data_IF_517739070518
#
_entry.id   IF_517739070518
#
_cell.length_a   1.000
_cell.length_b   1.000
_cell.length_c   1.000
_cell.angle_alpha   90.00
_cell.angle_beta   90.00
_cell.angle_gamma   90.00
#
_symmetry.space_group_name_H-M   'P 1'
#
loop_
_entity.id
_entity.type
_entity.pdbx_description
1 polymer ?
#
# COMPACT_ATOMS: atom_id res chain seq x y z
N UNK A 1 23.27 5.46 -7.62
CA UNK A 1 22.22 5.24 -6.40
C UNK A 1 21.61 3.72 -6.08
N UNK A 2 22.04 3.13 -5.04
CA UNK A 2 21.75 1.45 -4.59
C UNK A 2 20.15 1.45 -4.87
N UNK A 3 19.79 0.39 -4.58
CA UNK A 3 18.57 -0.13 -4.67
C UNK A 3 18.47 -0.27 -2.71
N UNK A 4 17.50 0.26 -2.05
CA UNK A 4 17.30 0.19 -0.44
C UNK A 4 16.77 -1.24 0.09
N UNK A 5 17.79 -1.13 0.97
CA UNK A 5 17.90 -2.38 1.79
C UNK A 5 16.60 -3.23 2.08
N UNK A 6 16.81 -4.58 1.93
CA UNK A 6 15.34 -5.26 1.97
C UNK A 6 14.54 -4.99 0.43
N UNK A 7 14.60 -4.08 -0.17
CA UNK A 7 13.69 -3.51 -1.56
C UNK A 7 14.48 -4.40 -2.30
N UNK A 8 13.45 -5.08 -3.50
CA UNK A 8 13.48 -5.79 -4.79
C UNK A 8 13.19 -4.33 -5.45
N UNK A 9 14.25 -3.92 -6.59
CA UNK A 9 13.59 -2.93 -7.47
C UNK A 9 12.67 -3.40 -8.75
N UNK A 10 12.03 -2.50 -8.96
CA UNK A 10 10.99 -3.06 -10.11
C UNK A 10 10.97 -1.74 -11.19
N UNK A 11 11.25 -2.11 -12.18
CA UNK A 11 11.88 -1.31 -13.27
C UNK A 11 12.50 -0.12 -12.49
N UNK A 12 12.18 1.27 -12.89
CA UNK A 12 13.11 2.32 -12.95
C UNK A 12 12.71 3.28 -11.50
N UNK A 13 11.57 3.06 -11.26
CA UNK A 13 10.99 4.06 -10.06
C UNK A 13 10.04 3.41 -8.99
N UNK A 14 10.17 1.90 -8.78
CA UNK A 14 9.84 1.66 -7.98
C UNK A 14 10.54 0.51 -7.37
N UNK A 15 10.24 0.04 -6.10
CA UNK A 15 10.19 -0.96 -4.83
C UNK A 15 9.54 -1.63 -4.15
N UNK A 16 10.00 -2.79 -4.20
CA UNK A 16 9.03 -3.72 -3.51
C UNK A 16 9.87 -3.94 -2.14
N UNK A 17 9.13 -4.10 -1.11
CA UNK A 17 9.85 -5.02 0.25
C UNK A 17 8.93 -6.17 0.22
N UNK A 18 9.45 -6.92 0.15
CA UNK A 18 8.47 -8.82 0.44
C UNK A 18 8.81 -8.59 1.51
N UNK A 19 7.46 -9.21 2.03
CA UNK A 19 6.99 -10.15 3.46
C UNK A 19 7.14 -11.53 2.79
N UNK A 20 8.02 -12.49 3.63
CA UNK A 20 8.23 -13.99 3.75
C UNK A 20 7.00 -14.29 4.33
N UNK A 21 6.22 -14.02 5.15
CA UNK A 21 4.80 -14.40 5.92
C UNK A 21 3.14 -14.11 5.48
N UNK A 22 3.27 -13.29 4.58
CA UNK A 22 2.52 -12.64 3.80
C UNK A 22 2.75 -12.37 2.11
N UNK A 23 2.52 -13.55 1.35
CA UNK A 23 2.78 -13.05 -0.04
C UNK A 23 1.73 -12.30 -0.77
N UNK A 24 0.43 -12.52 0.04
CA UNK A 24 -1.13 -12.06 -0.88
C UNK A 24 -1.03 -10.74 -0.80
N UNK A 25 -0.60 -10.64 0.43
CA UNK A 25 -0.87 -8.78 0.30
C UNK A 25 -0.36 -8.18 0.05
N UNK A 26 -0.38 -6.83 -0.80
CA UNK A 26 0.66 -6.02 -1.31
C UNK A 26 -0.01 -4.60 -0.62
N UNK A 27 0.17 -3.48 -0.09
CA UNK A 27 0.09 -2.42 0.39
C UNK A 27 0.81 -1.42 -0.55
N UNK A 28 0.42 -0.22 -1.17
CA UNK A 28 0.92 1.00 -1.86
C UNK A 28 1.19 1.74 -1.57
N UNK A 29 2.33 2.47 -0.75
CA UNK A 29 2.65 3.91 0.02
C UNK A 29 2.78 4.81 -1.11
N UNK A 30 2.32 5.42 -1.79
CA UNK A 30 2.54 6.36 -2.76
C UNK A 30 1.49 7.75 -2.57
N UNK A 31 1.88 8.59 -3.13
CA UNK A 31 0.70 9.64 -3.56
C UNK A 31 -0.06 9.01 -4.67
N UNK A 32 -1.30 9.54 -4.71
CA UNK A 32 -2.06 8.79 -5.71
C UNK A 32 -3.04 10.38 -6.68
N UNK A 33 -3.59 10.02 -7.52
CA UNK A 33 -4.48 10.98 -8.27
C UNK A 33 -4.96 10.74 -9.43
N UNK A 34 -5.36 11.62 -10.51
CA UNK A 34 -6.02 11.22 -11.67
C UNK A 34 -5.91 12.49 -12.43
N UNK A 35 -5.93 12.76 -13.66
CA UNK A 35 -6.48 13.60 -14.85
C UNK A 35 -7.47 12.65 -15.31
N UNK A 36 -7.93 13.83 -16.54
CA UNK A 36 -9.13 14.03 -17.47
C UNK A 36 -8.71 12.45 -18.42
N UNK A 37 -7.41 12.53 -18.72
CA UNK A 37 -6.83 11.59 -19.47
C UNK A 37 -6.90 10.46 -18.95
N UNK A 38 -6.54 10.16 -18.09
CA UNK A 38 -6.45 9.06 -17.39
C UNK A 38 -7.40 7.65 -17.79
N UNK A 39 -7.32 6.64 -18.95
CA UNK A 39 -8.27 6.13 -19.02
C UNK A 39 -8.22 4.85 -17.51
N UNK A 40 -9.61 3.70 -17.64
CA UNK A 40 -9.69 2.79 -16.93
C UNK A 40 -8.17 1.43 -17.81
N UNK A 41 -8.44 0.55 -16.29
CA UNK A 41 -7.65 -0.77 -17.25
C UNK A 41 -8.65 -1.50 -16.68
N UNK A 42 -8.31 -3.23 -16.95
CA UNK A 42 -9.14 -4.03 -16.28
C UNK A 42 -8.10 -4.76 -15.06
N UNK A 43 -8.83 -4.85 -14.18
CA UNK A 43 -7.93 -5.62 -13.00
C UNK A 43 -7.35 -6.76 -13.32
N UNK A 44 -6.85 -7.50 -13.47
CA UNK A 44 -5.43 -8.69 -13.24
C UNK A 44 -6.17 -10.20 -12.43
N UNK A 45 -6.93 -11.03 -13.67
CA UNK A 45 -7.04 -12.18 -13.09
C UNK A 45 -6.43 -12.51 -11.72
N UNK A 46 -7.01 -12.76 -10.89
CA UNK A 46 -7.16 -13.19 -9.29
C UNK A 46 -6.00 -11.76 -8.76
N UNK A 47 -7.06 -10.69 -9.13
CA UNK A 47 -6.83 -9.47 -7.93
C UNK A 47 -7.67 -8.85 -7.78
N UNK A 48 -7.40 -8.61 -6.33
CA UNK A 48 -8.18 -7.42 -5.52
C UNK A 48 -7.47 -6.30 -5.48
N UNK A 49 -8.59 -5.02 -5.50
CA UNK A 49 -8.00 -3.76 -5.49
C UNK A 49 -8.86 -2.82 -4.29
N UNK A 50 -8.17 -2.45 -3.38
CA UNK A 50 -8.73 -2.13 -2.25
C UNK A 50 -8.68 -0.29 -2.08
N UNK A 51 -9.94 0.35 -2.22
CA UNK A 51 -9.40 1.69 -1.88
C UNK A 51 -10.00 2.16 -0.58
N UNK A 52 -9.29 3.01 0.47
CA UNK A 52 -9.58 3.28 1.66
C UNK A 52 -10.32 4.85 1.51
N UNK A 53 -9.54 5.83 0.17
CA UNK A 53 -10.32 7.19 0.17
C UNK A 53 -11.28 7.08 -1.05
N UNK A 54 -12.12 7.84 -0.93
CA UNK A 54 -12.96 8.31 -2.22
C UNK A 54 -12.64 8.91 -2.99
N UNK A 55 -13.10 8.83 -4.63
CA UNK A 55 -12.86 9.11 -5.31
C UNK A 55 -12.67 10.32 -5.36
N UNK A 56 -12.33 11.69 -6.15
CA UNK A 56 -12.42 13.35 -5.98
C UNK A 56 -11.52 13.85 -4.68
N UNK A 57 -11.22 12.62 -3.62
CA UNK A 57 -11.25 13.60 -2.16
C UNK A 57 -8.88 13.25 -2.28
N UNK A 58 -8.99 14.23 -1.07
CA UNK A 58 -7.93 13.78 -0.39
C UNK A 58 -7.98 13.37 0.59
N UNK A 59 -6.88 12.32 0.68
CA UNK A 59 -7.02 11.02 1.77
C UNK A 59 -5.91 11.62 2.67
N UNK A 60 -6.57 11.96 4.32
CA UNK A 60 -5.66 12.79 5.18
C UNK A 60 -4.62 11.03 5.79
N UNK A 61 -3.42 12.17 5.55
CA UNK A 61 -1.88 10.68 5.50
C UNK A 61 -2.45 9.90 6.76
N UNK A 62 -2.66 8.43 6.49
CA UNK A 62 -3.04 7.65 7.79
C UNK A 62 -1.46 7.00 8.98
N UNK A 63 -0.07 7.72 7.26
CA UNK A 63 0.66 6.94 8.38
C UNK A 63 1.00 5.61 8.15
N UNK A 64 1.85 4.63 7.18
CA UNK A 64 2.19 3.03 7.06
C UNK A 64 2.01 2.54 8.14
N UNK A 65 2.45 2.91 8.96
CA UNK A 65 2.72 2.45 10.35
C UNK A 65 1.70 2.44 11.02
N UNK A 66 0.74 3.33 11.23
CA UNK A 66 -0.50 3.60 11.77
C UNK A 66 -1.62 3.04 11.35
N UNK A 67 -1.67 2.90 9.82
CA UNK A 67 -2.78 2.25 8.54
C UNK A 67 -2.39 0.65 8.97
N UNK A 68 -1.05 -0.14 8.88
CA UNK A 68 -0.81 -1.22 9.00
C UNK A 68 -1.12 -1.35 10.24
N UNK A 69 -0.74 -0.80 11.70
CA UNK A 69 -1.47 -1.76 12.66
C UNK A 69 -3.26 -1.54 12.69
N UNK A 70 -3.99 -1.44 12.02
CA UNK A 70 -5.14 -1.18 11.84
C UNK A 70 -5.97 -1.54 10.94
N UNK A 71 -5.35 -2.32 9.72
CA UNK A 71 -5.73 -2.37 8.46
C UNK A 71 -7.01 -3.65 8.16
N UNK A 72 -6.81 -4.40 9.79
CA UNK A 72 -7.95 -5.22 9.80
C UNK A 72 -9.36 -4.77 10.06
N UNK A 73 -9.21 -3.42 10.89
CA UNK A 73 -10.35 -2.23 10.96
C UNK A 73 -10.73 -2.10 10.25
N UNK A 74 -9.48 -1.29 9.16
CA UNK A 74 -10.17 -0.48 8.15
C UNK A 74 -10.95 -1.01 7.01
N UNK A 75 -12.27 -0.14 6.63
CA UNK A 75 -12.98 -0.29 5.99
C UNK A 75 -12.46 0.00 4.43
N UNK A 76 -12.57 -0.52 3.25
CA UNK A 76 -12.32 -0.07 1.92
C UNK A 76 -13.82 0.47 1.48
N UNK A 77 -13.78 1.97 0.96
CA UNK A 77 -14.69 2.40 0.41
C UNK A 77 -15.18 1.60 -0.63
N UNK A 78 -14.13 1.56 -1.79
CA UNK A 78 -14.27 0.94 -2.99
C UNK A 78 -13.59 -0.70 -3.51
N UNK A 79 -13.96 -1.24 -3.94
CA UNK A 79 -13.25 -2.84 -4.25
C UNK A 79 -13.43 -3.00 -5.66
N UNK A 80 -12.35 -3.19 -6.51
CA UNK A 80 -12.26 -3.53 -7.90
C UNK A 80 -11.77 -5.24 -7.85
N UNK A 81 -12.15 -6.46 -8.13
CA UNK A 81 -12.29 -7.87 -8.36
C UNK A 81 -11.89 -7.39 -9.97
N UNK A 82 -11.37 -9.21 -10.51
CA UNK A 82 -10.87 -9.69 -11.45
C UNK A 82 -11.66 -9.36 -13.02
N UNK A 83 -11.24 -8.36 -13.65
CA UNK A 83 -11.80 -8.12 -15.10
C UNK A 83 -12.63 -6.78 -14.87
N UNK A 84 -12.81 -6.16 -13.72
CA UNK A 84 -13.62 -5.05 -13.62
C UNK A 84 -12.80 -3.82 -13.58
N UNK A 85 -13.44 -2.84 -14.34
CA UNK A 85 -12.52 -1.68 -14.86
C UNK A 85 -12.47 -0.42 -13.62
N UNK A 86 -10.98 -0.37 -13.56
CA UNK A 86 -10.46 0.41 -12.85
C UNK A 86 -9.78 1.65 -13.14
N UNK A 87 -10.35 2.67 -12.78
CA UNK A 87 -9.48 4.09 -12.71
C UNK A 87 -8.17 3.34 -12.63
N UNK A 88 -7.23 3.72 -13.94
CA UNK A 88 -5.38 3.97 -13.93
C UNK A 88 -4.82 5.19 -13.05
N UNK A 89 -4.87 5.77 -11.50
CA UNK A 89 -4.51 6.23 -10.65
C UNK A 89 -2.91 6.81 -10.98
N UNK A 90 -2.32 7.56 -10.88
CA UNK A 90 -0.87 8.11 -11.27
C UNK A 90 -0.63 8.03 -10.28
N UNK A 91 0.55 7.37 -9.59
CA UNK A 91 1.28 7.63 -8.53
C UNK A 91 2.85 7.89 -8.14
N UNK A 92 2.72 8.74 -7.46
CA UNK A 92 4.10 9.53 -7.34
C UNK A 92 4.55 9.24 -5.78
N UNK A 93 5.88 9.88 -5.53
CA UNK A 93 6.80 9.21 -4.44
C UNK A 93 5.78 9.92 -3.09
N UNK A 94 5.37 9.33 -2.09
CA UNK A 94 5.39 9.47 -0.74
C UNK A 94 6.39 9.66 -0.12
N UNK A 95 7.73 9.25 -0.09
CA UNK A 95 9.44 9.52 0.80
C UNK A 95 9.35 10.81 0.13
N UNK A 96 9.71 11.63 0.95
CA UNK A 96 10.58 12.60 0.56
C UNK A 96 10.63 13.67 1.15
N UNK A 97 11.72 14.97 1.92
CA UNK A 97 11.87 16.33 2.46
C UNK A 97 11.12 16.94 1.75
N UNK A 98 9.90 17.36 1.94
CA UNK A 98 9.28 18.53 1.47
C UNK A 98 8.66 18.94 2.77
N UNK A 99 9.24 19.00 3.77
CA UNK A 99 8.96 20.08 4.72
C UNK A 99 8.36 21.11 4.00
N UNK A 100 7.08 21.66 3.59
CA UNK A 100 6.99 22.60 3.19
C UNK A 100 6.14 23.89 4.23
N UNK A 101 6.99 25.27 4.46
CA UNK A 101 7.19 25.81 5.45
C UNK A 101 7.12 26.16 6.80
N UNK A 102 6.95 24.55 7.28
CA UNK A 102 6.33 24.63 8.76
C UNK A 102 6.66 23.82 9.34
N UNK A 103 7.33 22.10 9.03
CA UNK A 103 8.51 21.76 9.24
C UNK A 103 7.71 20.55 10.53
N UNK A 104 6.69 19.99 9.57
CA UNK A 104 5.72 18.59 10.51
C UNK A 104 5.34 18.01 9.71
N UNK A 105 6.41 17.54 8.76
CA UNK A 105 5.78 16.31 7.67
C UNK A 105 6.62 15.13 8.14
N UNK A 106 6.34 14.06 8.85
CA UNK A 106 6.60 13.20 9.22
C UNK A 106 6.64 12.41 8.04
N UNK A 107 7.98 12.62 7.41
CA UNK A 107 8.03 11.55 5.92
C UNK A 107 8.61 10.34 5.90
N UNK A 108 8.29 9.48 5.66
CA UNK A 108 8.52 7.93 5.47
C UNK A 108 9.46 7.74 5.01
N UNK A 109 10.27 6.90 5.11
CA UNK A 109 11.63 6.63 4.95
C UNK A 109 11.88 5.36 4.25
N UNK A 110 12.30 4.74 3.02
CA UNK A 110 12.83 3.56 3.17
C UNK A 110 13.01 3.10 4.08
N UNK A 111 13.81 2.98 4.85
CA UNK A 111 14.59 2.05 6.21
C UNK A 111 13.31 2.15 7.05
N UNK A 112 12.33 2.79 7.22
CA UNK A 112 10.64 2.74 7.85
C UNK A 112 10.02 1.34 7.46
N UNK A 113 9.89 1.34 6.36
CA UNK A 113 9.29 0.80 5.32
C UNK A 113 9.83 -0.76 5.38
N UNK A 114 11.46 -0.66 5.47
CA UNK A 114 11.99 -2.38 5.36
C UNK A 114 11.75 -2.52 6.89
N UNK A 115 11.78 -1.85 7.99
CA UNK A 115 11.57 -2.25 9.46
C UNK A 115 10.36 -2.75 9.34
N UNK A 116 9.09 -1.78 9.05
CA UNK A 116 8.07 -2.28 8.93
C UNK A 116 7.46 -3.79 8.75
N UNK A 117 7.89 -4.12 7.31
CA UNK A 117 7.96 -5.48 7.12
C UNK A 117 8.84 -6.63 7.84
N UNK A 118 10.20 -6.00 8.05
CA UNK A 118 10.73 -6.93 8.73
C UNK A 118 10.24 -7.33 10.51
N UNK A 119 9.30 -6.19 10.87
CA UNK A 119 8.93 -6.43 12.07
C UNK A 119 7.99 -6.91 12.17
N UNK A 120 6.62 -6.93 10.95
CA UNK A 120 5.78 -7.74 10.89
C UNK A 120 6.11 -9.35 10.59
N UNK A 121 7.24 -9.72 10.16
CA UNK A 121 7.47 -11.01 9.42
C UNK A 121 8.25 -11.50 10.65
N UNK A 122 8.68 -10.88 11.50
CA UNK A 122 9.18 -11.16 12.95
C UNK A 122 7.91 -11.28 13.69
N UNK A 123 6.98 -10.96 14.16
CA UNK A 123 6.20 -10.95 14.86
C UNK A 123 5.21 -12.23 14.70
N UNK A 124 4.95 -11.95 13.33
CA UNK A 124 3.79 -13.37 12.72
C UNK A 124 4.96 -14.90 12.62
N UNK A 125 5.71 -14.84 12.35
CA UNK A 125 7.22 -15.79 13.08
C UNK A 125 6.95 -16.56 14.12
N UNK A 126 7.36 -15.58 15.15
CA UNK A 126 7.20 -16.13 16.80
C UNK A 126 5.88 -16.20 17.36
N UNK A 127 5.01 -15.25 16.70
CA UNK A 127 3.50 -15.99 16.83
C UNK A 127 3.18 -17.46 16.39
N UNK A 128 3.13 -17.84 15.05
CA UNK A 128 3.23 -19.02 14.78
C UNK A 128 4.09 -19.84 15.44
N UNK A 129 5.26 -20.12 15.59
CA UNK A 129 6.00 -20.90 16.56
C UNK A 129 5.14 -21.48 17.78
N UNK A 130 5.07 -20.12 18.46
CA UNK A 130 4.21 -19.80 19.85
C UNK A 130 2.69 -21.35 19.60
N UNK A 131 2.34 -20.92 18.42
CA UNK A 131 1.23 -21.61 18.30
C UNK A 131 1.86 -22.90 17.87
N UNK A 132 1.73 -23.95 17.27
CA UNK A 132 3.03 -24.81 17.01
C UNK A 132 3.57 -25.43 18.72
N UNK A 133 3.78 -24.62 19.30
CA UNK A 133 4.62 -25.18 21.12
C UNK A 133 2.63 -25.57 21.57
N UNK A 134 1.63 -24.72 21.26
CA UNK A 134 0.75 -24.38 22.17
C UNK A 134 -0.28 -25.58 21.44
N UNK A 135 -0.69 -26.83 21.69
CA UNK A 135 -1.55 -27.75 21.37
C UNK A 135 -3.26 -27.66 22.34
N UNK A 136 -3.92 -26.75 22.02
CA UNK A 136 -5.41 -26.24 22.57
C UNK A 136 -6.00 -25.18 21.95
N UNK A 137 -7.55 -25.09 22.54
CA UNK A 137 -8.19 -24.10 22.28
C UNK A 137 -8.26 -22.34 21.85
N UNK A 138 -6.85 -22.30 22.53
CA UNK A 138 -6.32 -20.58 22.08
C UNK A 138 -5.55 -20.50 20.89
N UNK A 139 -4.90 -22.18 19.92
CA UNK A 139 -5.00 -21.74 18.82
C UNK A 139 -5.81 -20.49 17.45
N UNK A 140 -7.17 -20.56 17.63
CA UNK A 140 -7.87 -19.78 16.72
C UNK A 140 -8.26 -18.07 17.43
N UNK A 141 -7.75 -18.03 18.65
CA UNK A 141 -7.83 -16.57 19.20
C UNK A 141 -6.35 -15.90 18.57
N UNK A 142 -5.18 -16.99 18.74
CA UNK A 142 -3.97 -16.65 18.06
C UNK A 142 -3.76 -16.45 16.72
N UNK A 143 -4.79 -17.30 15.52
CA UNK A 143 -4.73 -17.18 14.46
C UNK A 143 -5.18 -15.99 14.03
N UNK A 144 -6.60 -15.33 14.82
CA UNK A 144 -6.96 -14.37 14.58
C UNK A 144 -5.79 -13.20 14.83
N UNK A 145 -5.50 -13.07 15.47
CA UNK A 145 -4.56 -12.29 16.10
C UNK A 145 -3.28 -12.30 15.24
N UNK A 146 -3.09 -13.11 14.36
CA UNK A 146 -1.67 -13.39 13.48
C UNK A 146 -2.46 -12.59 11.85
N UNK A 147 -3.82 -12.82 11.80
CA UNK A 147 -4.43 -12.42 10.83
C UNK A 147 -5.01 -10.93 10.94
N UNK A 148 -4.96 -10.48 12.10
CA UNK A 148 -5.33 -8.90 12.32
C UNK A 148 -4.10 -7.96 12.53
N UNK A 149 -3.07 -8.48 12.06
CA UNK A 149 -1.69 -7.70 12.21
C UNK A 149 -1.64 -7.51 10.84
N UNK A 150 -1.38 -6.29 10.14
CA UNK A 150 -1.00 -6.46 8.30
C UNK A 150 0.82 -7.04 8.55
N UNK A 151 0.46 -7.91 7.69
CA UNK A 151 1.71 -9.03 7.19
C UNK A 151 2.33 -8.81 5.68
N UNK A 152 1.80 -7.83 5.06
CA UNK A 152 2.27 -7.96 3.60
C UNK A 152 3.19 -6.98 2.85
N UNK A 153 3.24 -7.23 1.97
CA UNK A 153 4.03 -6.52 1.25
C UNK A 153 3.75 -4.93 0.80
N UNK A 154 4.93 -4.49 0.43
CA UNK A 154 5.17 -2.90 0.72
C UNK A 154 5.41 -2.64 -0.62
N UNK A 155 4.61 -2.01 -1.67
CA UNK A 155 5.16 -0.87 -2.99
C UNK A 155 5.04 0.53 -2.90
N UNK A 156 6.46 1.11 -2.64
CA UNK A 156 6.68 2.50 -2.88
C UNK A 156 7.09 2.59 -4.55
N UNK A 157 6.76 4.25 -4.52
CA UNK A 157 7.19 4.95 -5.79
C UNK A 157 8.20 5.59 -5.35
N UNK A 158 9.27 5.65 -6.18
CA UNK A 158 10.28 6.83 -6.51
C UNK A 158 10.35 7.85 -7.10
N UNK A 159 10.85 8.93 -6.75
CA UNK A 159 10.62 10.44 -7.64
C UNK A 159 12.07 10.35 -8.60
N UNK A 160 11.64 10.48 -9.57
CA UNK A 160 12.60 10.70 -10.76
C UNK A 160 11.97 11.69 -11.80
N UNK A 161 12.36 12.88 -11.68
CA UNK A 161 12.24 13.78 -12.84
C UNK A 161 11.82 13.25 -14.67
N UNK A 162 12.09 12.06 -14.59
CA UNK A 162 11.55 11.31 -16.03
C UNK A 162 10.18 10.98 -15.59
N UNK A 163 9.29 11.19 -14.69
CA UNK A 163 7.40 10.07 -14.38
C UNK A 163 6.68 11.60 -14.56
N UNK A 164 7.40 13.02 -15.41
CA UNK A 164 6.52 13.78 -15.49
C UNK A 164 5.12 14.02 -15.03
N UNK A 165 4.26 12.22 -15.06
CA UNK A 165 2.88 12.42 -14.90
C UNK A 165 2.54 11.06 -13.45
N UNK A 166 3.72 10.57 -13.13
CA UNK A 166 3.53 9.67 -12.24
C UNK A 166 4.05 8.19 -13.12
N UNK A 167 3.50 6.89 -11.45
CA UNK A 167 3.29 5.81 -12.72
C UNK A 167 1.98 5.38 -12.52
N UNK A 168 1.32 4.91 -13.57
CA UNK A 168 0.12 4.19 -13.62
C UNK A 168 -0.09 3.40 -12.56
N UNK A 169 -1.40 2.96 -11.80
CA UNK A 169 -1.62 1.83 -11.10
C UNK A 169 -1.76 0.80 -11.92
N UNK A 170 -2.39 0.38 -12.52
CA UNK A 170 -2.23 -1.00 -13.88
C UNK A 170 -0.29 -0.99 -13.68
N UNK A 171 0.32 -0.20 -14.21
CA UNK A 171 1.94 -0.82 -14.29
C UNK A 171 2.57 -1.51 -13.13
N UNK A 172 2.11 -0.23 -11.87
CA UNK A 172 2.83 -0.33 -10.34
C UNK A 172 2.11 -2.10 -10.00
N UNK A 173 0.79 -2.48 -10.27
CA UNK A 173 0.38 -3.95 -9.71
C UNK A 173 0.64 -4.75 -10.73
N UNK A 174 0.84 -4.58 -12.33
CA UNK A 174 1.75 -5.62 -12.97
C UNK A 174 3.23 -5.78 -12.80
N UNK A 175 4.05 -4.76 -11.90
CA UNK A 175 4.90 -4.91 -11.63
C UNK A 175 5.04 -5.89 -10.62
N UNK A 176 4.49 -5.47 -9.55
CA UNK A 176 4.64 -6.14 -8.19
C UNK A 176 4.25 -7.73 -8.72
N UNK A 177 2.96 -7.92 -9.51
CA UNK A 177 2.56 -9.65 -9.52
C UNK A 177 3.90 -9.99 -10.56
N UNK A 178 4.28 -9.70 -11.60
CA UNK A 178 5.56 -10.32 -12.11
C UNK A 178 6.70 -10.78 -11.82
N UNK A 179 7.07 -10.20 -10.15
CA UNK A 179 7.72 -10.32 -9.40
C UNK A 179 7.43 -11.15 -8.03
N UNK A 180 6.04 -11.17 -7.85
CA UNK A 180 5.82 -12.34 -6.67
C UNK A 180 3.78 -12.28 -7.48
N UNK A 181 4.11 -13.45 -8.08
CA UNK A 181 2.57 -13.94 -8.62
C UNK A 181 1.75 -14.78 -7.96
N UNK A 182 2.30 -14.54 -6.64
CA UNK A 182 1.56 -14.91 -5.13
C UNK A 182 0.68 -13.66 -4.69
N UNK A 183 0.84 -12.81 -5.23
CA UNK A 183 -0.23 -11.15 -4.55
C UNK A 183 -1.52 -11.70 -5.34
N UNK A 184 -2.34 -10.82 -4.08
CA UNK A 184 -3.66 -10.94 -4.64
C UNK A 184 -4.10 -9.51 -4.58
N UNK A 185 -4.48 -9.01 -3.53
CA UNK A 185 -5.14 -7.87 -3.01
C UNK A 185 -3.42 -6.87 -2.74
N UNK A 186 -4.48 -5.97 -3.35
CA UNK A 186 -3.85 -4.54 -3.33
C UNK A 186 -4.21 -3.28 -2.50
N UNK A 187 -3.75 -2.90 -1.44
CA UNK A 187 -4.55 -1.81 -0.38
C UNK A 187 -3.79 -0.69 -0.84
N UNK A 188 -4.81 -0.15 -1.63
CA UNK A 188 -4.32 1.40 -2.48
C UNK A 188 -5.07 2.56 -1.05
N UNK A 189 -3.39 3.07 -0.49
CA UNK A 189 -3.76 3.86 0.69
C UNK A 189 -3.31 5.25 0.23
N UNK A 190 -4.04 5.96 -0.54
CA UNK A 190 -3.46 7.23 -1.08
C UNK A 190 -4.42 8.06 -1.67
N UNK A 191 -4.50 9.06 -1.58
CA UNK A 191 -5.52 10.33 -2.33
C UNK A 191 -6.15 9.72 -3.48
N UNK A 192 -7.28 10.05 -4.28
CA UNK A 192 -7.75 9.87 -5.48
C UNK A 192 -8.09 10.92 -6.08
N UNK A 193 -7.58 12.35 -5.95
CA UNK A 193 -7.98 13.49 -6.44
C UNK A 193 -7.60 13.77 -7.21
N UNK A 194 -8.02 14.80 -8.28
CA UNK A 194 -7.68 15.69 -9.43
C UNK A 194 -6.28 16.27 -9.38
N UNK A 195 -5.48 15.92 -10.31
CA UNK A 195 -3.71 16.44 -10.33
C UNK A 195 -3.52 17.70 -10.52
N UNK A 196 -4.29 18.29 -12.02
CA UNK A 196 -4.38 19.73 -12.48
C UNK A 196 -4.89 20.58 -12.69
N UNK A 197 -5.75 20.70 -10.91
CA UNK A 197 -6.82 21.95 -10.65
C UNK A 197 -6.89 22.41 -9.27
N UNK A 198 -7.53 23.09 -9.44
CA UNK A 198 -7.32 23.84 -7.57
C UNK A 198 -9.31 23.65 -7.30
N UNK A 199 -9.56 22.31 -7.24
CA UNK A 199 -10.52 21.84 -6.39
C UNK A 199 -10.42 21.87 -5.19
N UNK A 200 -11.41 22.49 -4.56
CA UNK A 200 -11.31 22.62 -3.02
C UNK A 200 -11.50 20.82 -2.38
N UNK A 201 -10.43 20.26 -2.26
CA UNK A 201 -10.65 19.01 -1.77
C UNK A 201 -10.65 18.75 -0.62
N UNK A 202 -12.05 17.76 -0.28
CA UNK A 202 -12.24 17.75 0.97
C UNK A 202 -11.29 16.40 1.39
N UNK A 203 -11.04 16.57 2.65
CA UNK A 203 -9.71 15.87 3.12
C UNK A 203 -10.46 15.16 4.07
N UNK A 204 -10.65 13.17 3.47
CA UNK A 204 -11.40 12.59 4.60
C UNK A 204 -10.19 11.72 5.36
N UNK A 205 -10.15 10.60 6.44
CA UNK A 205 -9.88 10.11 6.98
C UNK A 205 -10.17 8.93 6.21
N UNK A 206 -9.29 7.77 6.71
CA UNK A 206 -9.44 6.33 6.52
C UNK A 206 -10.56 5.99 7.68
N UNK A 207 -12.01 5.29 6.85
CA UNK A 207 -13.21 4.47 7.50
C UNK A 207 -12.70 3.38 8.20
N UNK A 208 -12.63 3.44 9.65
CA UNK A 208 -12.16 2.17 9.99
C UNK A 208 -13.98 1.71 10.97
N UNK A 209 -13.91 0.34 11.00
CA UNK A 209 -14.96 -0.55 11.75
C UNK A 209 -14.53 0.03 12.98
N UNK A 210 -16.19 0.62 13.91
CA UNK A 210 -16.22 0.39 15.17
C UNK A 210 -16.20 -1.07 16.05
#
# INVERSE_FOLDING_TARGET
>A
MSTPDGAVKLGESMYLFRSATNSSDCMISAHGGYVSENRAFRVPANTTILFYGDHGAALLDPQINSFARRVAEASPVETFTSDQWCRNYLLTKYQGAHAGAGGKETVETYSQVASQVATSDKVRSSKFQQMLKNSGKSQQIQLESLMGNWGGSILTIRNRWNVLLGVPLSRAIDAAKKESSSIRVFHCVFCRSYMLGEDKLEAQPVRYRL
#
